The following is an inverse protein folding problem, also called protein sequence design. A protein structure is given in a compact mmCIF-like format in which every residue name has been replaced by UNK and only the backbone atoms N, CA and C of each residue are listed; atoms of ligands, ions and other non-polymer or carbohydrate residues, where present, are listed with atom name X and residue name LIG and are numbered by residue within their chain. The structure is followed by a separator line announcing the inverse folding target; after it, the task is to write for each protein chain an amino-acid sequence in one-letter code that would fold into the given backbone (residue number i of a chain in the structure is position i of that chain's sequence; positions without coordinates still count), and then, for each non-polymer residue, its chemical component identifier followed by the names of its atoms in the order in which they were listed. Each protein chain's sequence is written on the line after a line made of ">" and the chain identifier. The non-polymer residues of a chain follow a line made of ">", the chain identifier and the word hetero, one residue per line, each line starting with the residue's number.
data_IF_457201995398
#
_entry.id   IF_457201995398
#
_cell.length_a   1.000
_cell.length_b   1.000
_cell.length_c   1.000
_cell.angle_alpha   90.00
_cell.angle_beta   90.00
_cell.angle_gamma   90.00
#
_symmetry.space_group_name_H-M   'P 1'
#
loop_
_entity.id
_entity.type
_entity.pdbx_description
1 polymer ?
#
# COMPACT_ATOMS: atom_id res chain seq x y z
N UNK A 1 -14.55 22.45 2.22
CA UNK A 1 -13.58 21.42 2.72
C UNK A 1 -13.69 20.29 1.73
N UNK A 2 -12.96 19.55 1.18
CA UNK A 2 -13.02 18.56 0.56
C UNK A 2 -13.74 17.41 0.91
N UNK A 3 -15.08 17.24 -0.03
CA UNK A 3 -16.21 15.65 -0.22
C UNK A 3 -15.36 14.90 0.38
N UNK A 4 -16.08 14.06 0.56
CA UNK A 4 -15.56 12.24 0.61
C UNK A 4 -15.32 11.50 -0.31
N UNK A 5 -16.05 12.11 -1.47
CA UNK A 5 -15.96 11.63 -2.85
C UNK A 5 -14.66 12.24 -3.70
N UNK A 6 -14.21 13.07 -3.36
CA UNK A 6 -12.53 13.36 -3.53
C UNK A 6 -11.29 12.75 -3.08
N UNK A 7 -11.76 12.24 -1.40
CA UNK A 7 -10.89 12.16 -0.90
C UNK A 7 -10.86 10.08 -1.64
N UNK A 8 -11.93 9.59 -2.13
CA UNK A 8 -11.79 8.59 -2.27
C UNK A 8 -11.39 8.35 -3.88
N UNK A 9 -11.61 9.35 -4.71
CA UNK A 9 -10.74 9.49 -5.63
C UNK A 9 -9.71 9.87 -6.17
N UNK A 10 -9.03 10.60 -4.72
CA UNK A 10 -7.38 10.68 -4.56
C UNK A 10 -6.94 9.51 -4.39
N UNK A 11 -7.30 8.96 -3.27
CA UNK A 11 -7.03 7.25 -3.10
C UNK A 11 -7.03 6.06 -3.94
N UNK A 12 -7.87 6.50 -5.23
CA UNK A 12 -7.96 5.55 -6.36
C UNK A 12 -8.73 4.07 -5.59
N UNK A 13 -9.78 3.98 -4.68
CA UNK A 13 -10.39 3.01 -4.13
C UNK A 13 -10.37 2.13 -5.07
N UNK A 14 -10.32 1.81 -6.18
CA UNK A 14 -10.95 0.90 -6.80
C UNK A 14 -9.71 0.47 -7.20
N UNK A 15 -8.37 0.47 -7.48
CA UNK A 15 -7.08 0.22 -7.34
C UNK A 15 -6.77 -0.56 -6.61
N UNK A 16 -7.18 -0.33 -5.37
CA UNK A 16 -7.20 -1.31 -4.29
C UNK A 16 -7.61 -2.52 -4.05
N UNK A 17 -9.09 -2.40 -5.06
CA UNK A 17 -9.53 -3.82 -5.26
C UNK A 17 -8.48 -4.66 -5.92
N UNK A 18 -8.29 -4.26 -7.09
CA UNK A 18 -7.31 -4.72 -8.20
C UNK A 18 -5.60 -5.03 -7.09
N UNK A 19 -5.45 -4.57 -6.06
CA UNK A 19 -4.89 -5.67 -5.44
C UNK A 19 -4.81 -6.80 -4.36
N UNK A 20 -6.24 -7.22 -4.63
CA UNK A 20 -6.79 -8.38 -3.40
C UNK A 20 -6.12 -9.11 -3.78
N UNK A 21 -5.75 -9.74 -5.34
CA UNK A 21 -5.46 -11.25 -5.81
C UNK A 21 -3.93 -11.43 -5.09
N UNK A 22 -3.26 -10.41 -5.87
CA UNK A 22 -1.71 -10.51 -4.98
C UNK A 22 -1.88 -11.19 -4.16
N UNK A 23 -1.87 -9.97 -2.40
CA UNK A 23 -2.68 -9.85 -1.19
C UNK A 23 -2.52 -11.44 -1.13
N UNK A 24 -3.94 -11.94 -1.74
CA UNK A 24 -4.68 -13.52 -1.23
C UNK A 24 -3.59 -14.88 -1.54
N UNK A 25 -2.78 -14.33 -2.63
CA UNK A 25 -2.16 -15.51 -3.41
C UNK A 25 -1.07 -15.32 -2.18
N UNK A 26 -0.66 -14.73 -1.17
CA UNK A 26 0.83 -14.57 -0.60
C UNK A 26 0.46 -15.24 0.54
N UNK A 27 -0.98 -14.36 0.98
CA UNK A 27 -2.06 -15.54 2.08
C UNK A 27 -1.85 -17.14 2.31
N UNK A 28 -2.50 -17.14 0.59
CA UNK A 28 -3.04 -18.65 0.51
C UNK A 28 -1.58 -19.46 0.62
N UNK A 29 -0.67 -19.22 -0.15
CA UNK A 29 0.32 -19.71 -0.21
C UNK A 29 1.43 -20.16 1.20
N UNK A 30 1.58 -18.87 2.11
CA UNK A 30 2.03 -19.14 3.69
C UNK A 30 0.82 -20.23 4.32
N UNK A 31 -0.42 -19.76 4.06
CA UNK A 31 -1.32 -20.90 4.95
C UNK A 31 -1.19 -22.65 4.37
N UNK A 32 -1.07 -22.49 2.83
CA UNK A 32 -0.74 -23.35 2.84
C UNK A 32 0.54 -24.70 3.12
N UNK A 33 1.06 -24.44 3.68
CA UNK A 33 3.01 -24.13 3.55
C UNK A 33 2.90 -24.67 4.69
N UNK A 34 2.58 -23.39 5.84
CA UNK A 34 2.72 -23.79 7.49
C UNK A 34 1.34 -24.30 8.38
N UNK A 35 0.28 -24.47 7.66
CA UNK A 35 -1.04 -24.55 8.42
C UNK A 35 -1.62 -25.96 7.00
N UNK A 36 -1.07 -27.11 7.52
CA UNK A 36 -1.00 -28.23 6.53
C UNK A 36 -3.13 -28.85 6.82
N UNK A 37 -3.39 -28.88 7.94
CA UNK A 37 -4.81 -28.94 8.54
C UNK A 37 -5.54 -28.02 9.06
N UNK A 38 -6.32 -27.42 8.83
CA UNK A 38 -7.37 -26.11 9.05
C UNK A 38 -8.33 -27.12 10.11
N UNK A 39 -7.75 -26.87 12.00
CA UNK A 39 -8.86 -27.30 12.74
C UNK A 39 -9.91 -26.16 12.71
N UNK A 40 -11.51 -26.50 13.42
CA UNK A 40 -12.34 -25.68 13.62
C UNK A 40 -12.15 -24.48 14.30
N UNK A 41 -10.85 -24.37 15.18
CA UNK A 41 -11.05 -23.10 16.04
C UNK A 41 -9.71 -22.26 15.40
N UNK A 42 -9.09 -22.60 13.86
CA UNK A 42 -8.00 -22.07 13.56
C UNK A 42 -9.07 -20.17 12.57
N UNK A 43 -10.16 -20.97 12.16
CA UNK A 43 -11.10 -19.91 11.38
C UNK A 43 -11.17 -18.49 11.86
N UNK A 44 -11.14 -18.63 13.25
CA UNK A 44 -11.57 -17.08 13.72
C UNK A 44 -9.86 -16.06 13.35
N UNK A 45 -8.73 -16.84 13.86
CA UNK A 45 -7.32 -16.55 13.87
C UNK A 45 -7.50 -16.33 11.84
N UNK A 46 -7.55 -16.58 10.93
CA UNK A 46 -7.85 -16.74 9.44
C UNK A 46 -8.16 -15.46 8.90
N UNK A 47 -9.38 -15.68 10.02
CA UNK A 47 -10.26 -13.79 9.46
C UNK A 47 -9.85 -12.49 10.10
N UNK A 48 -9.23 -12.89 11.30
CA UNK A 48 -8.56 -11.59 11.80
C UNK A 48 -7.05 -11.55 11.11
N UNK A 49 -6.11 -12.15 10.79
CA UNK A 49 -5.04 -12.30 9.68
C UNK A 49 -5.56 -11.28 8.33
N UNK A 50 -6.90 -11.91 8.12
CA UNK A 50 -7.17 -11.54 6.59
C UNK A 50 -7.70 -9.73 6.58
N UNK A 51 -8.11 -9.73 7.44
CA UNK A 51 -9.02 -8.08 8.53
C UNK A 51 -7.05 -7.17 8.34
N UNK A 52 -6.03 -7.58 9.14
CA UNK A 52 -5.54 -6.57 9.35
C UNK A 52 -4.48 -7.05 7.96
N UNK A 53 -4.10 -7.82 7.53
CA UNK A 53 -3.59 -7.97 5.60
C UNK A 53 -4.41 -6.96 4.77
N UNK A 54 -5.29 -6.52 5.06
CA UNK A 54 -6.55 -5.98 4.06
C UNK A 54 -6.38 -4.32 4.64
N UNK A 55 -6.13 -3.90 6.12
CA UNK A 55 -5.86 -2.73 6.31
C UNK A 55 -4.64 -2.26 6.01
N UNK A 56 -3.38 -2.76 6.35
CA UNK A 56 -2.27 -2.91 5.83
C UNK A 56 -1.88 -2.76 4.04
N UNK A 57 -2.77 -3.38 3.19
CA UNK A 57 -2.58 -3.16 2.03
C UNK A 57 -3.25 -2.11 1.48
N UNK A 58 -4.51 -1.51 2.33
CA UNK A 58 -5.11 -0.01 1.92
C UNK A 58 -4.57 0.91 2.46
N UNK A 59 -3.37 0.55 3.61
CA UNK A 59 -2.59 1.51 3.82
C UNK A 59 -1.23 1.99 2.96
N UNK A 60 -0.52 0.72 2.72
CA UNK A 60 0.48 0.67 1.84
C UNK A 60 0.10 1.63 0.33
N UNK A 61 -1.11 0.95 -0.15
CA UNK A 61 -1.66 1.32 -1.33
C UNK A 61 -1.71 2.80 -1.19
N UNK A 62 -2.39 3.22 -0.45
CA UNK A 62 -2.85 4.77 -0.37
C UNK A 62 -1.51 5.76 0.13
N UNK A 63 -0.76 5.17 0.51
CA UNK A 63 0.68 6.24 1.32
C UNK A 63 1.32 6.33 -0.05
N UNK A 64 1.35 4.94 -1.29
CA UNK A 64 2.30 5.03 -2.25
C UNK A 64 1.74 5.82 -3.11
N UNK A 65 0.30 5.98 -3.39
CA UNK A 65 -0.69 6.76 -4.21
C UNK A 65 0.11 8.58 -3.40
N UNK A 66 -0.41 8.66 -2.36
CA UNK A 66 -0.14 9.98 -1.80
C UNK A 66 1.49 10.70 -2.06
N UNK A 67 2.62 9.67 -1.74
CA UNK A 67 3.85 9.97 -2.04
C UNK A 67 4.05 9.98 -3.62
N UNK A 68 3.54 9.14 -4.26
CA UNK A 68 3.83 9.75 -6.00
C UNK A 68 3.24 11.15 -6.13
N UNK A 69 1.92 11.40 -5.66
CA UNK A 69 1.40 12.22 -6.61
C UNK A 69 2.11 13.87 -5.66
N UNK A 70 2.60 13.85 -4.22
CA UNK A 70 3.38 14.83 -3.37
C UNK A 70 4.72 15.01 -4.27
N UNK A 71 5.04 14.32 -4.54
CA UNK A 71 7.10 13.60 -4.64
C UNK A 71 7.02 14.64 -6.42
N UNK A 72 5.96 14.37 -7.45
CA UNK A 72 5.87 14.54 -8.60
C UNK A 72 5.11 15.62 -9.15
N UNK A 73 4.72 16.43 -7.86
CA UNK A 73 3.81 17.73 -7.25
C UNK A 73 3.86 18.35 -8.65
N UNK A 74 5.55 19.04 -8.78
CA UNK A 74 5.99 19.97 -9.82
C UNK A 74 6.07 19.79 -11.77
N UNK A 75 6.76 18.21 -11.30
CA UNK A 75 6.56 17.95 -12.39
C UNK A 75 5.56 17.32 -13.61
N UNK A 76 4.09 17.22 -12.45
CA UNK A 76 2.53 17.07 -12.92
C UNK A 76 2.01 18.28 -13.40
N UNK A 77 2.75 19.30 -12.71
CA UNK A 77 1.98 20.40 -13.32
C UNK A 77 2.86 21.29 -14.32
N UNK A 78 3.68 20.33 -14.86
CA UNK A 78 4.50 20.88 -16.45
C UNK A 78 4.06 20.22 -17.34
N UNK A 79 3.52 18.87 -16.73
CA UNK A 79 2.78 17.95 -18.23
C UNK A 79 1.27 17.83 -18.04
N UNK A 80 0.60 18.24 -19.50
CA UNK A 80 -0.56 19.01 -19.95
C UNK A 80 -1.17 17.32 -19.61
N UNK A 81 -1.07 16.49 -19.40
CA UNK A 81 -2.11 15.18 -18.89
C UNK A 81 -2.71 15.13 -17.81
N UNK A 82 -1.53 15.46 -16.90
CA UNK A 82 -1.51 15.66 -15.09
C UNK A 82 -1.98 16.88 -14.66
N UNK A 83 -2.32 17.96 -15.52
CA UNK A 83 -2.43 19.06 -14.92
C UNK A 83 -3.78 19.32 -13.88
N UNK A 84 -4.72 18.30 -14.18
CA UNK A 84 -5.79 18.75 -13.32
C UNK A 84 -6.03 17.21 -12.43
N UNK A 85 -4.60 17.09 -11.58
CA UNK A 85 -4.67 16.04 -10.55
C UNK A 85 -4.78 16.97 -9.26
N UNK A 86 -5.05 16.41 -8.54
CA UNK A 86 -5.92 17.11 -7.37
C UNK A 86 -4.67 18.52 -6.38
N UNK A 87 -3.45 17.98 -6.44
CA UNK A 87 -2.53 18.72 -5.66
C UNK A 87 -1.82 19.82 -6.49
N UNK A 88 -2.21 19.30 -8.22
CA UNK A 88 -1.50 20.51 -8.86
C UNK A 88 -2.78 21.66 -9.40
N UNK A 89 -4.15 21.10 -9.80
CA UNK A 89 -4.96 22.05 -9.80
C UNK A 89 -5.48 22.79 -8.66
N UNK A 90 -4.99 22.62 -7.43
CA UNK A 90 -4.80 23.36 -6.34
C UNK A 90 -6.54 22.72 -5.33
N UNK A 91 -7.03 21.97 -6.06
CA UNK A 91 -8.18 21.22 -5.50
C UNK A 91 -8.03 20.74 -3.64
N UNK A 92 -7.10 20.28 -4.00
CA UNK A 92 -6.11 19.74 -2.28
C UNK A 92 -5.18 20.39 -2.25
N UNK A 93 -4.94 20.91 -0.75
CA UNK A 93 -3.76 21.49 -0.35
C UNK A 93 -2.87 19.90 -0.37
N UNK A 94 -1.78 21.20 0.08
CA UNK A 94 -0.39 20.02 0.61
C UNK A 94 -0.35 19.68 1.80
N UNK A 95 -1.29 20.20 2.61
CA UNK A 95 -1.16 19.76 4.29
C UNK A 95 -2.36 18.75 4.21
N UNK A 96 -3.35 18.59 3.51
CA UNK A 96 -4.34 17.38 3.37
C UNK A 96 -3.54 16.40 2.84
N UNK A 97 -2.88 16.35 1.82
CA UNK A 97 -2.03 15.52 1.66
C UNK A 97 -1.09 14.50 2.08
N UNK A 98 -0.32 15.81 2.87
CA UNK A 98 0.33 14.95 3.86
C UNK A 98 -0.09 14.30 5.17
N UNK A 99 -1.29 14.75 5.48
CA UNK A 99 -2.42 14.51 6.78
C UNK A 99 -2.79 12.81 5.99
N UNK A 100 -3.17 12.80 5.16
CA UNK A 100 -3.77 11.42 4.11
C UNK A 100 -2.22 10.41 4.31
N UNK A 101 -1.52 11.20 3.57
CA UNK A 101 -0.22 10.34 3.68
C UNK A 101 0.13 9.31 5.54
N UNK A 102 0.08 10.19 6.26
CA UNK A 102 0.26 10.51 7.71
C UNK A 102 -0.90 9.06 7.82
N UNK A 103 -2.11 9.36 7.95
CA UNK A 103 -3.18 8.21 7.69
C UNK A 103 -2.73 6.98 7.33
N UNK A 104 -1.95 6.74 6.28
CA UNK A 104 -2.03 5.86 5.88
C UNK A 104 -1.54 4.84 6.22
N UNK A 105 0.21 5.46 6.38
CA UNK A 105 1.36 5.57 7.15
C UNK A 105 0.72 4.60 8.38
N UNK A 106 0.34 5.27 8.83
CA UNK A 106 -0.81 4.63 10.34
C UNK A 106 -1.35 3.22 9.96
N UNK A 107 -2.39 3.17 9.11
CA UNK A 107 -2.60 1.88 9.00
C UNK A 107 -2.04 0.74 8.21
N UNK A 108 -0.86 1.16 7.51
CA UNK A 108 0.64 0.53 7.03
C UNK A 108 0.49 -0.26 8.71
N UNK A 109 1.36 0.57 9.65
CA UNK A 109 1.96 0.66 10.87
C UNK A 109 0.82 -0.27 11.85
N UNK A 110 -0.27 -0.22 11.89
CA UNK A 110 -0.65 -0.61 13.11
C UNK A 110 -1.54 -2.14 12.39
N UNK A 111 -1.43 -2.18 11.11
CA UNK A 111 -2.12 -3.26 10.32
C UNK A 111 -0.94 -4.53 10.22
N UNK A 112 0.61 -4.05 10.19
CA UNK A 112 1.81 -4.77 10.36
C UNK A 112 1.63 -5.15 11.66
N UNK A 113 1.93 -4.58 13.19
CA UNK A 113 1.96 -4.78 14.26
C UNK A 113 0.98 -6.06 14.67
N UNK A 114 -0.24 -5.69 14.07
CA UNK A 114 -1.59 -6.61 14.52
C UNK A 114 -1.14 -7.87 14.04
N UNK A 115 -0.55 -8.26 12.66
CA UNK A 115 -0.15 -9.26 12.26
C UNK A 115 1.48 -9.83 13.08
N UNK A 116 2.15 -9.13 13.27
CA UNK A 116 3.66 -9.73 13.68
C UNK A 116 4.18 -8.72 13.99
N UNK A 117 5.78 -9.06 14.97
CA UNK A 117 6.52 -7.82 15.22
C UNK A 117 7.97 -8.31 13.62
N UNK A 118 7.71 -8.97 13.16
CA UNK A 118 8.48 -9.22 11.94
C UNK A 118 8.02 -8.08 10.81
N UNK A 119 6.55 -8.24 10.67
CA UNK A 119 6.09 -7.63 9.80
C UNK A 119 6.32 -6.15 10.01
N UNK A 120 5.84 -5.51 11.39
CA UNK A 120 6.60 -4.45 11.75
C UNK A 120 7.90 -3.93 11.66
N UNK A 121 8.53 -4.78 11.78
CA UNK A 121 9.73 -4.75 11.67
C UNK A 121 10.21 -4.59 10.49
N UNK A 122 9.61 -5.21 9.17
CA UNK A 122 9.76 -4.79 7.80
C UNK A 122 9.17 -4.01 7.30
N UNK A 123 7.98 -2.94 7.67
CA UNK A 123 7.30 -2.28 7.63
C UNK A 123 8.07 -1.02 6.49
N UNK A 124 9.13 -0.45 6.69
CA UNK A 124 10.25 0.28 6.21
C UNK A 124 10.34 0.31 5.03
N UNK A 125 10.55 -1.06 4.64
CA UNK A 125 10.80 -1.68 3.01
C UNK A 125 9.84 -1.20 1.91
N UNK A 126 8.41 -1.59 2.04
CA UNK A 126 7.81 -0.59 1.41
C UNK A 126 7.49 0.78 1.34
N UNK A 127 7.64 1.41 2.71
CA UNK A 127 7.28 2.57 2.43
C UNK A 127 8.77 3.36 1.72
N UNK A 128 10.03 2.65 1.69
CA UNK A 128 10.99 3.13 1.23
C UNK A 128 10.71 3.12 -0.19
N UNK A 129 10.55 1.66 -0.61
CA UNK A 129 10.54 1.46 -2.40
C UNK A 129 9.31 2.03 -2.53
N UNK A 130 8.40 2.80 -2.05
CA UNK A 130 7.25 3.68 -2.09
C UNK A 130 7.30 4.97 -2.70
N UNK A 131 8.53 6.02 -1.91
CA UNK A 131 9.25 7.43 -1.75
C UNK A 131 10.31 7.23 -2.88
N UNK A 132 10.96 5.94 -3.40
CA UNK A 132 12.44 5.96 -3.97
C UNK A 132 11.79 5.76 -5.47
N UNK A 133 10.12 5.53 -5.77
CA UNK A 133 10.12 4.91 -6.43
C UNK A 133 9.43 6.30 -7.93
N UNK A 134 9.11 7.73 -7.57
CA UNK A 134 9.29 8.81 -7.99
C UNK A 134 9.97 9.24 -8.79
N UNK A 135 11.03 9.12 -8.00
CA UNK A 135 12.63 9.50 -8.54
C UNK A 135 12.68 8.56 -9.79
N UNK A 136 12.93 7.31 -9.65
CA UNK A 136 13.33 5.97 -10.68
C UNK A 136 12.62 6.89 -11.89
N UNK A 137 11.41 7.09 -11.96
CA UNK A 137 10.87 7.65 -13.21
C UNK A 137 11.56 9.00 -14.03
N UNK A 138 12.35 9.60 -13.31
CA UNK A 138 13.27 10.54 -13.41
C UNK A 138 14.73 10.45 -14.44
N UNK A 139 15.01 9.53 -13.82
CA UNK A 139 16.38 8.91 -14.08
C UNK A 139 16.87 7.47 -14.96
N UNK A 140 15.67 6.66 -14.86
CA UNK A 140 16.08 5.51 -15.66
C UNK A 140 14.90 5.40 -16.22
N UNK A 141 14.89 4.20 -17.35
CA UNK A 141 13.23 3.32 -18.07
C UNK A 141 13.52 2.30 -16.72
N UNK A 142 14.32 1.45 -16.16
CA UNK A 142 13.98 0.94 -14.86
C UNK A 142 12.89 0.62 -13.61
N UNK A 143 11.84 2.35 -14.08
CA UNK A 143 11.20 3.06 -13.49
C UNK A 143 10.07 1.69 -13.33
N UNK A 144 9.94 1.22 -14.14
CA UNK A 144 9.01 -0.03 -14.51
C UNK A 144 9.35 -1.63 -14.10
N UNK A 145 10.42 -2.10 -13.68
CA UNK A 145 11.21 -3.12 -12.96
C UNK A 145 10.11 -2.28 -11.39
N UNK A 146 10.93 -1.28 -11.24
CA UNK A 146 10.67 -0.75 -9.77
C UNK A 146 9.57 -0.89 -9.12
N UNK A 147 8.41 -0.31 -10.23
CA UNK A 147 6.91 -1.20 -10.15
C UNK A 147 6.40 -1.92 -9.89
N UNK A 148 7.21 -2.93 -10.50
CA UNK A 148 7.12 -4.13 -10.58
C UNK A 148 7.19 -4.98 -9.06
N UNK A 149 8.62 -4.53 -8.50
CA UNK A 149 9.05 -4.84 -7.11
C UNK A 149 8.11 -4.31 -6.27
N UNK A 150 7.21 -2.80 -6.21
CA UNK A 150 6.61 -2.14 -5.33
C UNK A 150 5.62 -2.71 -5.73
N UNK A 151 4.70 -3.73 -6.65
CA UNK A 151 3.58 -4.81 -6.86
C UNK A 151 3.68 -5.86 -5.88
N UNK A 152 5.21 -6.62 -6.07
CA UNK A 152 5.75 -7.76 -5.65
C UNK A 152 5.51 -7.62 -4.03
N UNK A 153 5.98 -6.34 -3.77
CA UNK A 153 5.86 -6.51 -1.85
C UNK A 153 4.41 -6.80 -1.43
N UNK A 154 3.36 -6.68 -2.27
CA UNK A 154 1.98 -7.16 -1.49
C UNK A 154 2.17 -8.60 -1.49
N UNK A 155 2.14 -9.62 -2.48
CA UNK A 155 2.43 -10.75 -2.22
C UNK A 155 2.97 -11.33 -1.20
N UNK A 156 4.43 -10.92 -1.15
CA UNK A 156 5.20 -11.17 -0.41
C UNK A 156 5.46 -10.66 1.11
N UNK A 157 4.51 -9.45 1.47
CA UNK A 157 4.23 -8.87 3.25
C UNK A 157 2.67 -9.78 3.45
N UNK A 158 1.92 -10.12 2.50
CA UNK A 158 0.78 -11.24 3.45
C UNK A 158 2.03 -12.71 3.25
N UNK A 159 2.67 -12.89 2.53
CA UNK A 159 3.29 -13.88 3.38
C UNK A 159 4.00 -14.28 4.81
N UNK A 160 4.79 -12.90 4.45
CA UNK A 160 5.45 -12.76 5.67
C UNK A 160 4.38 -12.67 7.11
N UNK A 161 3.18 -11.98 6.96
CA UNK A 161 2.72 -12.06 7.94
C UNK A 161 1.88 -13.10 8.37
N UNK A 162 1.76 -14.45 7.90
CA UNK A 162 1.52 -15.55 8.45
C UNK A 162 3.25 -16.33 8.59
N UNK A 163 4.12 -16.29 7.79
CA UNK A 163 5.13 -17.33 7.91
C UNK A 163 5.88 -16.91 8.97
N UNK A 164 5.53 -15.28 9.65
CA UNK A 164 6.81 -15.30 10.81
C UNK A 164 6.01 -15.24 12.16
N UNK A 165 4.90 -16.30 12.18
CA UNK A 165 3.73 -16.46 13.26
C UNK A 165 4.64 -17.73 13.72
N UNK A 166 4.92 -18.62 12.88
CA UNK A 166 5.38 -20.19 12.93
C UNK A 166 6.62 -20.35 13.49
#
# INVERSE_FOLDING_TARGET
>A
MMGTKEILEFVKIEHTLFSLPFVLIGYILAYNQFFYEPTSSDFGWIRMDLLWILVAAVGARGLAMALNRIIDRDIDAANPRTSGRHLVSGSMSMNTAWKLSAIFLGMLLIGAWQLNEVALMMAWLPVLAFVIYPYTKRYTWLCHLWLGLCLGLAPAGAWVAVAADV
#
